data_IF_160400853412
#
_entry.id   IF_160400853412
#
_cell.length_a   1.000
_cell.length_b   1.000
_cell.length_c   1.000
_cell.angle_alpha   90.00
_cell.angle_beta   90.00
_cell.angle_gamma   90.00
#
_symmetry.space_group_name_H-M   'P 1'
#
loop_
_entity.id
_entity.type
_entity.pdbx_description
1 polymer ?
#
# COMPACT_ATOMS: atom_id res chain seq x y z
N UNK A 1 56.77 -26.85 -233.75
CA UNK A 1 56.77 -28.42 -233.84
C UNK A 1 56.68 -28.40 -232.52
N UNK A 2 56.10 -30.20 -231.88
CA UNK A 2 54.55 -30.49 -232.14
C UNK A 2 54.53 -30.88 -230.50
N UNK A 3 53.66 -31.55 -230.26
CA UNK A 3 52.33 -31.34 -229.07
C UNK A 3 53.64 -32.21 -227.77
N UNK A 4 53.84 -32.81 -227.53
CA UNK A 4 54.43 -33.78 -226.41
C UNK A 4 55.36 -32.97 -225.63
N UNK A 5 56.25 -31.74 -225.46
CA UNK A 5 57.05 -31.40 -224.54
C UNK A 5 55.82 -30.41 -223.76
N UNK A 6 54.87 -30.19 -223.98
CA UNK A 6 53.66 -29.17 -223.31
C UNK A 6 52.97 -30.04 -222.28
N UNK A 7 52.54 -32.00 -222.42
CA UNK A 7 52.32 -32.65 -221.15
C UNK A 7 53.46 -33.04 -220.10
N UNK A 8 54.81 -32.94 -220.37
CA UNK A 8 55.87 -32.88 -219.55
C UNK A 8 55.92 -31.57 -219.03
N UNK A 9 55.86 -30.58 -219.31
CA UNK A 9 55.78 -29.36 -218.22
C UNK A 9 55.21 -28.98 -217.67
N UNK A 10 53.63 -28.86 -217.79
CA UNK A 10 52.17 -28.84 -216.94
C UNK A 10 52.94 -30.14 -215.60
N UNK A 11 53.06 -31.46 -215.57
CA UNK A 11 53.26 -32.13 -214.88
C UNK A 11 54.65 -32.04 -213.68
N UNK A 12 55.16 -31.37 -214.32
CA UNK A 12 56.63 -30.29 -213.51
C UNK A 12 55.69 -29.49 -212.49
N UNK A 13 55.19 -28.36 -213.09
CA UNK A 13 54.28 -27.52 -212.78
C UNK A 13 53.42 -27.82 -211.64
N UNK A 14 52.97 -29.24 -211.87
CA UNK A 14 51.82 -29.54 -211.27
C UNK A 14 52.36 -30.33 -209.78
N UNK A 15 53.60 -30.98 -209.77
CA UNK A 15 54.28 -31.26 -208.74
C UNK A 15 54.92 -30.51 -207.59
N UNK A 16 55.65 -29.32 -208.62
CA UNK A 16 56.44 -28.24 -207.88
C UNK A 16 55.36 -27.02 -206.60
N UNK A 17 53.78 -27.41 -207.06
CA UNK A 17 52.87 -26.62 -206.56
C UNK A 17 52.56 -27.80 -205.39
N UNK A 18 52.32 -29.23 -205.66
CA UNK A 18 52.44 -29.76 -204.10
C UNK A 18 53.20 -29.95 -203.37
N UNK A 19 54.32 -29.59 -203.98
CA UNK A 19 55.40 -30.13 -202.73
C UNK A 19 55.54 -28.50 -201.81
N UNK A 20 55.35 -27.55 -202.49
CA UNK A 20 55.14 -25.75 -202.16
C UNK A 20 54.38 -26.13 -200.75
N UNK A 21 52.96 -26.83 -201.26
CA UNK A 21 52.01 -26.81 -200.11
C UNK A 21 52.24 -27.58 -198.89
N UNK A 22 53.18 -28.63 -199.37
CA UNK A 22 53.50 -29.85 -198.20
C UNK A 22 54.55 -29.17 -197.53
N UNK A 23 55.23 -28.33 -197.77
CA UNK A 23 56.65 -27.61 -197.06
C UNK A 23 56.40 -26.45 -196.21
N UNK A 24 54.68 -25.53 -196.90
CA UNK A 24 54.26 -25.31 -196.15
C UNK A 24 53.12 -25.77 -194.82
N UNK A 25 52.99 -26.74 -195.19
CA UNK A 25 52.16 -27.55 -194.14
C UNK A 25 53.31 -28.45 -193.03
N UNK A 26 54.28 -28.40 -193.45
CA UNK A 26 55.58 -29.04 -192.20
C UNK A 26 56.07 -27.35 -191.48
N UNK A 27 55.84 -26.71 -192.34
CA UNK A 27 56.65 -25.24 -191.40
C UNK A 27 55.67 -24.92 -190.32
N UNK A 28 54.18 -24.91 -190.86
CA UNK A 28 53.62 -24.83 -189.73
C UNK A 28 53.12 -25.55 -188.69
N UNK A 29 53.11 -26.94 -188.55
CA UNK A 29 53.14 -27.76 -188.15
C UNK A 29 54.30 -27.87 -187.12
N UNK A 30 55.55 -27.72 -187.37
CA UNK A 30 56.65 -27.03 -187.05
C UNK A 30 56.84 -26.39 -186.12
N UNK A 31 55.92 -25.67 -186.36
CA UNK A 31 55.31 -23.92 -185.81
C UNK A 31 54.49 -24.04 -184.83
N UNK A 32 53.72 -24.87 -184.40
CA UNK A 32 52.92 -25.10 -183.56
C UNK A 32 53.53 -26.21 -182.41
N UNK A 33 54.27 -27.41 -183.09
CA UNK A 33 55.21 -27.91 -181.62
C UNK A 33 56.19 -27.25 -181.39
N UNK A 34 56.80 -25.93 -181.70
CA UNK A 34 57.35 -25.38 -180.30
C UNK A 34 56.88 -24.75 -179.54
N UNK A 35 55.55 -23.87 -180.33
CA UNK A 35 54.73 -23.47 -179.46
C UNK A 35 54.24 -24.45 -178.40
N UNK A 36 53.70 -25.81 -178.23
CA UNK A 36 53.55 -26.37 -177.30
C UNK A 36 54.08 -26.53 -176.43
N UNK A 37 55.67 -27.02 -176.85
CA UNK A 37 57.03 -27.18 -176.34
C UNK A 37 57.07 -26.27 -175.01
N UNK A 38 56.80 -24.85 -175.65
CA UNK A 38 56.90 -23.52 -174.50
C UNK A 38 55.54 -23.53 -173.58
N UNK A 39 54.68 -24.10 -174.00
CA UNK A 39 53.31 -24.10 -172.70
C UNK A 39 53.09 -25.20 -171.54
N UNK A 40 53.78 -26.00 -172.39
CA UNK A 40 54.35 -27.25 -171.59
C UNK A 40 55.58 -27.02 -170.37
N UNK A 41 56.58 -26.62 -170.72
CA UNK A 41 57.43 -26.01 -169.85
C UNK A 41 57.12 -24.74 -168.82
N UNK A 42 55.92 -23.90 -169.20
CA UNK A 42 55.15 -22.79 -168.73
C UNK A 42 54.53 -23.85 -167.76
N UNK A 43 53.56 -24.68 -167.79
CA UNK A 43 52.91 -25.68 -166.98
C UNK A 43 53.72 -26.07 -166.17
N UNK A 44 54.73 -26.88 -166.53
CA UNK A 44 55.51 -27.33 -165.32
C UNK A 44 56.22 -26.44 -164.12
N UNK A 45 56.65 -24.94 -164.60
CA UNK A 45 56.90 -24.08 -163.63
C UNK A 45 55.87 -23.71 -162.57
N UNK A 46 54.71 -23.66 -163.63
CA UNK A 46 53.45 -23.30 -162.34
C UNK A 46 53.05 -24.07 -161.62
N UNK A 47 53.30 -25.55 -161.65
CA UNK A 47 52.72 -27.17 -161.09
C UNK A 47 53.66 -26.97 -159.87
N UNK A 48 55.24 -26.59 -159.99
CA UNK A 48 56.21 -26.50 -158.89
C UNK A 48 56.18 -25.26 -157.76
N UNK A 49 55.39 -24.31 -158.65
CA UNK A 49 55.44 -23.53 -157.95
C UNK A 49 53.65 -23.81 -156.78
N UNK A 50 53.05 -24.44 -157.55
CA UNK A 50 51.79 -24.41 -156.86
C UNK A 50 52.08 -25.72 -155.63
N UNK A 51 53.06 -26.55 -155.84
CA UNK A 51 53.38 -27.31 -154.76
C UNK A 51 53.77 -26.72 -153.34
N UNK A 52 55.05 -26.17 -154.05
CA UNK A 52 55.74 -25.15 -152.53
C UNK A 52 54.32 -24.04 -151.96
N UNK A 53 53.82 -23.61 -152.50
CA UNK A 53 52.48 -23.04 -151.93
C UNK A 53 51.57 -23.99 -151.15
N UNK A 54 51.13 -24.73 -151.62
CA UNK A 54 50.50 -25.98 -150.39
C UNK A 54 51.44 -26.94 -149.04
N UNK A 55 53.04 -26.87 -149.56
CA UNK A 55 53.85 -27.13 -148.41
C UNK A 55 53.93 -26.16 -147.44
N UNK A 56 54.03 -24.63 -147.79
CA UNK A 56 53.80 -23.89 -146.67
C UNK A 56 51.97 -23.63 -145.79
N UNK A 57 51.20 -24.00 -146.69
CA UNK A 57 49.94 -23.95 -145.86
C UNK A 57 49.63 -25.10 -144.94
N UNK A 58 50.47 -26.49 -144.53
CA UNK A 58 50.59 -27.62 -144.17
C UNK A 58 50.75 -27.40 -142.37
N UNK A 59 51.04 -25.86 -141.93
CA UNK A 59 51.58 -25.62 -140.73
C UNK A 59 49.80 -24.57 -140.12
N UNK A 60 49.85 -24.91 -139.05
CA UNK A 60 48.28 -24.25 -138.46
C UNK A 60 49.23 -22.47 -138.02
N UNK A 61 48.31 -21.80 -138.35
CA UNK A 61 49.14 -20.47 -137.85
C UNK A 61 49.20 -19.95 -136.25
N UNK A 62 50.29 -19.68 -136.12
CA UNK A 62 50.85 -19.13 -134.50
C UNK A 62 49.73 -18.47 -134.07
N UNK A 63 48.98 -17.97 -134.44
CA UNK A 63 47.71 -16.63 -133.60
C UNK A 63 46.44 -17.43 -133.59
N UNK A 64 46.79 -19.11 -134.33
CA UNK A 64 45.41 -19.68 -133.83
C UNK A 64 46.29 -20.70 -132.59
N UNK A 65 47.16 -21.06 -132.26
CA UNK A 65 47.84 -21.75 -130.75
C UNK A 65 47.93 -21.05 -130.13
N UNK A 66 47.88 -19.24 -130.00
CA UNK A 66 48.16 -18.10 -128.91
C UNK A 66 46.55 -18.15 -128.60
N UNK A 67 45.80 -17.92 -129.33
CA UNK A 67 44.66 -17.68 -128.91
C UNK A 67 43.90 -19.42 -128.03
N UNK A 68 44.80 -20.36 -129.01
CA UNK A 68 44.05 -21.81 -127.98
C UNK A 68 44.53 -21.64 -126.50
N UNK A 69 45.73 -21.19 -126.18
CA UNK A 69 46.46 -21.05 -125.23
C UNK A 69 46.28 -20.29 -124.27
N UNK A 70 45.31 -19.15 -124.56
CA UNK A 70 44.78 -18.15 -124.39
C UNK A 70 43.44 -18.67 -123.86
N UNK A 71 42.38 -19.32 -124.50
CA UNK A 71 41.37 -19.77 -124.27
C UNK A 71 41.41 -20.87 -122.98
N UNK A 72 42.83 -21.41 -123.15
CA UNK A 72 42.92 -22.83 -122.20
C UNK A 72 42.95 -21.71 -120.88
N UNK A 73 44.03 -20.64 -120.86
CA UNK A 73 44.56 -20.20 -119.82
C UNK A 73 42.95 -19.29 -119.00
N UNK A 74 42.04 -18.47 -119.51
CA UNK A 74 40.79 -17.66 -119.46
C UNK A 74 40.16 -19.24 -118.73
N UNK A 75 40.25 -20.44 -119.33
CA UNK A 75 39.17 -21.62 -118.80
C UNK A 75 39.51 -21.45 -117.14
N UNK A 76 41.11 -22.07 -116.76
CA UNK A 76 41.06 -22.38 -116.25
C UNK A 76 41.02 -20.76 -114.83
N UNK A 77 41.43 -20.12 -115.32
CA UNK A 77 40.61 -19.02 -114.30
C UNK A 77 39.74 -18.58 -114.04
N UNK A 78 38.80 -18.91 -114.68
CA UNK A 78 37.22 -19.07 -114.73
C UNK A 78 37.07 -20.07 -114.16
N UNK A 79 37.52 -21.34 -113.79
CA UNK A 79 36.97 -22.21 -112.95
C UNK A 79 38.13 -21.83 -111.17
N UNK A 80 39.04 -21.51 -111.61
CA UNK A 80 40.07 -20.86 -109.81
C UNK A 80 38.66 -19.67 -109.31
N UNK A 81 38.14 -18.90 -110.37
CA UNK A 81 37.66 -18.21 -109.99
C UNK A 81 35.98 -19.15 -109.27
N UNK A 82 35.26 -19.51 -110.07
CA UNK A 82 34.27 -20.47 -109.62
C UNK A 82 33.79 -21.24 -108.25
N UNK A 83 35.70 -21.85 -107.47
CA UNK A 83 35.86 -22.28 -106.97
C UNK A 83 35.53 -21.34 -105.65
N UNK A 84 36.59 -20.18 -106.22
CA UNK A 84 36.99 -19.59 -104.66
C UNK A 84 35.27 -18.39 -104.68
N UNK A 85 34.20 -18.24 -105.47
CA UNK A 85 32.63 -17.73 -105.47
C UNK A 85 32.14 -18.96 -104.48
N UNK A 86 32.02 -20.97 -105.21
CA UNK A 86 31.29 -21.15 -104.26
C UNK A 86 32.02 -21.10 -102.69
N UNK A 87 32.81 -21.14 -102.55
CA UNK A 87 33.64 -20.90 -101.47
C UNK A 87 33.88 -20.49 -100.21
N UNK A 88 33.58 -18.68 -101.05
CA UNK A 88 32.92 -17.35 -100.32
C UNK A 88 31.66 -17.22 -99.84
N UNK A 89 30.88 -18.09 -101.28
CA UNK A 89 29.39 -18.05 -100.73
C UNK A 89 29.22 -19.24 -99.27
N UNK A 90 29.98 -20.22 -99.53
CA UNK A 90 29.69 -21.00 -98.29
C UNK A 90 30.46 -20.61 -96.51
N UNK A 91 31.32 -19.12 -97.44
CA UNK A 91 31.75 -18.70 -95.51
C UNK A 91 30.45 -17.60 -95.23
N UNK A 92 29.86 -16.97 -96.21
CA UNK A 92 29.08 -16.31 -96.25
C UNK A 92 27.69 -16.70 -95.52
N UNK A 93 27.26 -18.23 -96.22
CA UNK A 93 26.17 -18.83 -95.40
C UNK A 93 26.45 -19.41 -94.06
N UNK A 94 27.99 -19.38 -93.67
CA UNK A 94 27.94 -20.30 -91.94
C UNK A 94 28.07 -18.69 -91.41
N UNK A 95 28.63 -17.43 -91.49
CA UNK A 95 28.35 -16.48 -91.32
C UNK A 95 26.92 -15.97 -90.73
N UNK A 96 26.12 -16.06 -92.07
CA UNK A 96 24.65 -15.73 -91.51
C UNK A 96 23.96 -16.90 -90.64
N UNK A 97 24.54 -18.07 -90.48
CA UNK A 97 24.14 -19.27 -89.25
C UNK A 97 24.50 -18.73 -88.10
N UNK A 98 25.54 -18.26 -87.94
CA UNK A 98 26.48 -17.75 -87.13
C UNK A 98 25.61 -17.22 -86.36
N UNK A 99 25.41 -15.72 -87.39
CA UNK A 99 24.82 -14.44 -86.84
C UNK A 99 23.28 -14.48 -86.20
N UNK A 100 22.68 -15.57 -87.07
CA UNK A 100 21.68 -15.99 -86.34
C UNK A 100 20.98 -16.75 -85.45
N UNK A 101 22.03 -17.33 -84.69
CA UNK A 101 21.99 -18.19 -83.83
C UNK A 101 22.62 -17.18 -82.84
N UNK A 102 23.51 -16.14 -82.98
CA UNK A 102 23.67 -15.13 -82.02
C UNK A 102 22.48 -14.33 -81.86
N UNK A 103 22.18 -13.66 -82.31
CA UNK A 103 20.71 -13.53 -82.74
C UNK A 103 19.80 -14.19 -81.51
N UNK A 104 19.44 -15.90 -82.00
CA UNK A 104 18.34 -16.28 -80.69
C UNK A 104 19.14 -16.26 -79.29
N UNK A 105 20.15 -15.70 -79.41
CA UNK A 105 20.91 -16.10 -77.83
C UNK A 105 20.88 -14.41 -77.11
N UNK A 106 20.69 -13.60 -78.17
CA UNK A 106 20.85 -12.30 -77.47
C UNK A 106 19.39 -12.16 -76.61
N UNK A 107 18.18 -12.47 -77.40
CA UNK A 107 17.03 -11.52 -76.91
C UNK A 107 16.70 -12.74 -75.92
N UNK A 108 16.92 -13.41 -75.37
CA UNK A 108 16.83 -14.44 -74.23
C UNK A 108 17.16 -13.10 -73.01
N UNK A 109 18.40 -12.89 -73.24
CA UNK A 109 19.80 -12.49 -72.41
C UNK A 109 19.16 -10.88 -72.29
N UNK A 110 18.55 -10.80 -73.36
CA UNK A 110 18.02 -8.72 -73.06
C UNK A 110 16.85 -9.24 -72.39
N UNK A 111 15.77 -9.76 -72.38
CA UNK A 111 14.29 -10.27 -71.51
C UNK A 111 15.27 -10.47 -69.77
N UNK A 112 16.22 -11.37 -69.40
CA UNK A 112 17.04 -11.86 -68.45
C UNK A 112 17.73 -10.71 -67.62
N UNK A 113 18.11 -9.58 -68.75
CA UNK A 113 18.39 -8.42 -67.76
C UNK A 113 17.14 -7.57 -67.42
N UNK A 114 16.24 -7.09 -68.67
CA UNK A 114 15.14 -5.91 -68.05
C UNK A 114 14.64 -6.96 -66.57
N UNK A 115 14.05 -7.96 -66.88
CA UNK A 115 13.62 -8.71 -65.69
C UNK A 115 14.48 -8.27 -64.35
N UNK A 116 15.63 -8.75 -64.55
CA UNK A 116 16.63 -7.95 -63.54
C UNK A 116 16.71 -6.68 -62.96
N UNK A 117 16.45 -6.18 -63.91
CA UNK A 117 16.19 -4.48 -63.99
C UNK A 117 15.46 -3.82 -63.14
N UNK A 118 14.11 -4.60 -63.42
CA UNK A 118 12.81 -4.79 -62.79
C UNK A 118 12.51 -4.94 -61.23
N UNK A 119 13.22 -6.39 -60.97
CA UNK A 119 13.53 -6.56 -59.93
C UNK A 119 14.37 -6.01 -58.49
N UNK A 120 15.37 -5.73 -59.39
CA UNK A 120 16.53 -4.36 -58.68
C UNK A 120 15.38 -3.09 -58.09
N UNK A 121 14.58 -2.70 -59.24
CA UNK A 121 13.61 -1.50 -58.77
C UNK A 121 12.89 -1.71 -57.60
N UNK A 122 12.09 -2.83 -57.54
CA UNK A 122 10.88 -3.36 -56.47
C UNK A 122 11.68 -3.75 -55.38
N UNK A 123 13.06 -4.26 -55.49
CA UNK A 123 13.83 -4.34 -54.20
C UNK A 123 14.60 -2.46 -53.85
N UNK A 124 14.72 -2.21 -53.96
CA UNK A 124 15.18 -0.62 -53.74
C UNK A 124 14.08 -0.24 -53.19
N UNK A 125 12.83 -0.07 -53.61
CA UNK A 125 11.03 0.74 -53.60
C UNK A 125 11.30 -0.13 -52.04
N UNK A 126 11.25 -1.38 -51.94
CA UNK A 126 11.34 -2.41 -50.46
C UNK A 126 11.70 -1.23 -49.41
N UNK A 127 13.22 -1.56 -49.87
CA UNK A 127 14.03 -0.92 -48.90
C UNK A 127 14.17 0.00 -48.61
N UNK A 128 13.49 1.04 -49.27
CA UNK A 128 12.92 2.54 -48.70
C UNK A 128 11.89 2.75 -48.11
N UNK A 129 10.38 1.52 -48.27
CA UNK A 129 9.96 1.63 -47.74
C UNK A 129 10.04 0.87 -46.01
N UNK A 130 11.00 0.16 -46.04
CA UNK A 130 11.55 -0.56 -45.02
C UNK A 130 12.18 0.53 -43.68
N UNK A 131 12.82 0.92 -44.80
CA UNK A 131 13.55 2.01 -44.43
C UNK A 131 12.63 3.24 -42.89
N UNK A 132 11.75 3.17 -43.77
CA UNK A 132 10.91 4.49 -43.69
C UNK A 132 9.90 3.64 -41.99
N UNK A 133 9.69 2.88 -42.38
CA UNK A 133 9.34 1.66 -40.78
C UNK A 133 10.42 1.74 -40.02
N UNK A 134 11.11 1.81 -40.34
CA UNK A 134 12.37 1.75 -39.16
C UNK A 134 12.28 2.99 -38.50
N UNK A 135 12.50 4.16 -38.94
CA UNK A 135 12.70 4.99 -38.31
C UNK A 135 11.30 5.85 -38.02
N UNK A 136 10.03 5.52 -38.44
CA UNK A 136 8.78 5.55 -38.07
C UNK A 136 8.98 4.69 -35.72
N UNK A 137 9.22 3.55 -36.07
CA UNK A 137 9.28 2.60 -35.25
C UNK A 137 10.58 3.08 -34.05
N UNK A 138 11.54 3.40 -34.40
CA UNK A 138 12.73 4.24 -33.74
C UNK A 138 12.08 5.55 -33.08
N UNK A 139 11.51 6.41 -33.56
CA UNK A 139 10.93 7.00 -33.07
C UNK A 139 10.04 6.75 -32.20
N UNK A 140 9.40 5.82 -31.97
CA UNK A 140 8.05 5.52 -31.24
C UNK A 140 8.44 4.64 -29.81
N UNK A 141 9.64 4.03 -30.06
CA UNK A 141 10.56 3.38 -29.62
C UNK A 141 11.23 4.51 -28.04
N UNK A 142 11.82 5.38 -29.00
CA UNK A 142 12.53 6.58 -28.22
C UNK A 142 11.14 7.62 -27.48
N UNK A 143 10.04 7.59 -27.43
CA UNK A 143 8.96 8.33 -27.24
C UNK A 143 8.54 7.37 -25.89
N UNK A 144 8.56 5.81 -25.97
CA UNK A 144 8.31 4.54 -25.08
C UNK A 144 9.45 4.77 -23.91
N UNK A 145 10.63 4.48 -24.41
CA UNK A 145 11.31 5.15 -23.39
C UNK A 145 11.47 6.12 -22.56
N UNK A 146 11.51 7.91 -23.03
CA UNK A 146 11.09 8.58 -22.37
C UNK A 146 9.97 8.69 -21.35
N UNK A 147 9.03 7.90 -21.57
CA UNK A 147 7.88 8.18 -20.85
C UNK A 147 7.83 6.86 -19.58
N UNK A 148 8.91 5.84 -19.90
CA UNK A 148 9.57 5.25 -19.11
C UNK A 148 10.73 5.72 -17.61
N UNK A 149 11.39 6.32 -18.32
CA UNK A 149 11.95 7.58 -17.45
C UNK A 149 10.86 8.78 -16.65
N UNK A 150 9.80 9.06 -16.97
CA UNK A 150 9.27 9.97 -16.39
C UNK A 150 8.87 9.06 -15.59
N UNK A 151 8.27 8.02 -15.95
CA UNK A 151 7.54 6.78 -14.72
C UNK A 151 8.19 6.64 -13.22
N UNK A 152 9.65 6.19 -13.94
CA UNK A 152 10.57 5.68 -12.89
C UNK A 152 10.89 6.93 -11.95
N UNK A 153 10.99 8.25 -12.43
CA UNK A 153 11.14 9.38 -11.27
C UNK A 153 10.22 9.62 -10.49
N UNK A 154 8.58 9.29 -11.32
CA UNK A 154 7.53 9.36 -10.60
C UNK A 154 7.39 8.62 -9.32
N UNK A 155 7.82 7.63 -9.82
CA UNK A 155 7.96 6.19 -8.65
C UNK A 155 8.46 6.39 -7.79
N UNK A 156 10.05 7.07 -7.88
CA UNK A 156 11.04 7.29 -6.87
C UNK A 156 10.27 8.26 -5.70
N UNK A 157 9.87 9.31 -6.44
CA UNK A 157 9.44 10.47 -5.65
C UNK A 157 7.77 9.84 -4.63
N UNK A 158 7.24 9.23 -5.70
CA UNK A 158 6.26 8.39 -4.62
C UNK A 158 6.36 7.58 -3.26
N UNK A 159 7.98 6.66 -3.53
CA UNK A 159 8.53 6.12 -2.63
C UNK A 159 8.98 6.89 -1.71
N UNK A 160 9.94 8.09 -1.82
CA UNK A 160 10.26 9.07 -1.08
C UNK A 160 9.12 9.62 -0.12
N UNK A 161 8.12 9.73 -0.82
CA UNK A 161 6.58 10.89 -0.17
C UNK A 161 6.36 9.89 0.98
N UNK A 162 6.01 8.26 -0.04
CA UNK A 162 5.72 7.42 1.46
C UNK A 162 6.35 7.08 2.31
N UNK A 163 7.71 6.92 2.60
CA UNK A 163 8.52 6.92 3.45
C UNK A 163 8.36 7.97 4.70
N UNK A 164 8.75 9.15 4.14
CA UNK A 164 8.61 10.18 5.07
C UNK A 164 7.16 10.62 5.56
N UNK A 165 5.66 9.82 4.95
CA UNK A 165 5.02 9.76 5.77
C UNK A 165 4.82 8.61 6.89
N UNK A 166 5.40 7.68 6.30
CA UNK A 166 5.53 6.81 7.63
C UNK A 166 6.14 6.85 8.91
N UNK A 167 7.45 7.84 8.34
CA UNK A 167 8.36 8.37 9.30
C UNK A 167 7.52 9.22 10.30
N UNK A 168 6.91 9.64 9.80
CA UNK A 168 6.04 11.11 10.58
C UNK A 168 5.02 10.25 11.16
N UNK A 169 4.11 9.12 11.00
CA UNK A 169 3.40 8.83 11.63
C UNK A 169 3.77 7.87 12.65
N UNK A 170 5.21 7.30 12.78
CA UNK A 170 5.93 6.32 13.58
C UNK A 170 6.14 7.43 14.55
N UNK A 171 6.96 8.50 14.36
CA UNK A 171 7.00 9.67 15.15
C UNK A 171 5.79 10.32 15.89
N UNK A 172 5.11 10.31 15.38
CA UNK A 172 3.63 11.04 15.99
C UNK A 172 3.23 9.99 16.89
N UNK A 173 3.14 8.99 16.61
CA UNK A 173 2.17 7.05 17.75
C UNK A 173 3.19 7.01 18.77
N UNK A 174 4.66 7.50 18.44
CA UNK A 174 5.51 7.81 19.87
C UNK A 174 5.57 8.55 20.69
N UNK A 175 5.03 10.01 20.19
CA UNK A 175 4.93 10.99 21.07
C UNK A 175 3.51 10.75 21.93
N UNK A 176 2.77 10.32 21.14
CA UNK A 176 1.55 9.77 21.51
C UNK A 176 1.54 9.40 22.66
N UNK A 177 2.19 8.01 22.15
CA UNK A 177 2.60 6.70 23.22
C UNK A 177 3.25 7.37 24.47
N UNK A 178 4.24 8.33 23.98
CA UNK A 178 4.69 8.68 25.77
C UNK A 178 3.65 9.40 26.86
N UNK A 179 3.12 10.37 26.02
CA UNK A 179 2.16 11.34 26.57
C UNK A 179 0.88 10.47 27.37
N UNK A 180 0.37 9.90 26.63
CA UNK A 180 -0.58 8.60 27.46
C UNK A 180 -0.16 7.99 28.33
N UNK A 181 1.31 7.23 28.35
CA UNK A 181 2.32 6.49 29.61
C UNK A 181 2.25 7.37 30.39
N UNK A 182 2.70 8.91 30.24
CA UNK A 182 2.98 9.70 31.38
C UNK A 182 1.69 10.13 31.64
N UNK A 183 0.48 9.93 31.51
CA UNK A 183 -0.95 10.38 31.85
C UNK A 183 -1.48 9.21 32.87
N UNK A 184 -1.26 7.88 32.60
CA UNK A 184 -1.03 6.81 33.11
C UNK A 184 -0.74 6.86 34.38
N UNK A 185 0.93 7.25 34.57
CA UNK A 185 1.83 6.73 35.31
C UNK A 185 0.82 8.26 36.55
N UNK A 186 0.37 9.04 36.24
CA UNK A 186 -0.02 10.47 37.24
C UNK A 186 -0.86 9.82 37.47
N UNK A 187 -2.36 9.23 36.62
CA UNK A 187 -2.83 8.51 37.50
C UNK A 187 -3.46 7.36 38.40
N UNK A 188 -2.24 6.99 37.94
CA UNK A 188 -1.51 6.05 39.00
C UNK A 188 -1.71 6.39 40.27
N UNK A 189 -0.15 7.75 40.53
CA UNK A 189 -0.20 8.36 41.84
C UNK A 189 -1.28 9.06 42.11
N UNK A 190 -2.25 9.67 41.62
CA UNK A 190 -3.13 9.83 42.27
C UNK A 190 -3.94 9.50 42.77
N UNK A 191 -4.49 7.98 42.26
CA UNK A 191 -5.08 6.92 42.56
C UNK A 191 -4.84 6.19 43.90
N UNK A 192 -3.18 6.08 43.85
CA UNK A 192 -2.64 5.54 45.28
C UNK A 192 -2.28 7.05 46.05
N UNK A 193 -2.36 8.10 45.96
CA UNK A 193 -2.97 9.04 47.18
C UNK A 193 -4.32 8.78 47.10
N UNK A 194 -4.98 9.14 46.67
CA UNK A 194 -6.09 9.14 47.49
C UNK A 194 -6.89 7.79 47.97
N UNK A 195 -6.08 6.72 47.57
CA UNK A 195 -6.34 5.10 48.53
C UNK A 195 -5.69 5.73 49.44
N UNK A 196 -4.35 6.09 50.04
CA UNK A 196 -3.77 6.50 51.36
C UNK A 196 -4.69 7.40 52.21
N UNK A 197 -5.42 8.19 51.71
CA UNK A 197 -6.04 9.49 52.14
C UNK A 197 -7.39 8.81 52.78
N UNK A 198 -8.02 7.93 52.04
CA UNK A 198 -9.26 6.97 52.27
C UNK A 198 -8.95 6.07 53.55
N UNK A 199 -7.69 5.36 53.49
CA UNK A 199 -7.33 4.57 54.64
C UNK A 199 -6.80 5.61 56.30
N UNK A 200 -6.55 6.91 55.80
CA UNK A 200 -5.85 7.11 57.21
C UNK A 200 -7.27 7.86 57.22
N UNK A 201 -8.13 8.15 56.75
CA UNK A 201 -9.98 8.81 57.19
C UNK A 201 -10.46 7.83 57.54
N UNK A 202 -10.26 6.60 57.40
CA UNK A 202 -11.43 5.36 57.75
C UNK A 202 -10.50 4.81 58.82
N UNK A 203 -9.25 4.84 59.15
CA UNK A 203 -8.19 4.74 60.51
C UNK A 203 -8.99 6.00 61.20
N UNK A 204 -9.30 7.06 61.41
CA UNK A 204 -9.20 7.95 62.23
C UNK A 204 -10.81 7.98 62.08
N UNK A 205 -11.81 7.78 61.58
CA UNK A 205 -12.99 7.65 61.90
C UNK A 205 -13.38 6.45 62.75
N UNK A 206 -12.75 5.22 62.74
CA UNK A 206 -12.36 4.42 63.72
C UNK A 206 -12.14 4.66 64.99
N UNK A 207 -10.97 5.08 64.98
CA UNK A 207 -10.19 6.21 66.52
C UNK A 207 -11.84 7.38 66.96
N UNK A 208 -12.30 7.74 65.71
CA UNK A 208 -13.63 8.93 66.31
C UNK A 208 -14.71 8.08 67.12
N UNK A 209 -15.20 6.64 66.39
CA UNK A 209 -15.83 6.24 66.95
C UNK A 209 -15.85 5.25 68.61
N UNK A 210 -14.64 4.57 68.45
CA UNK A 210 -14.11 3.78 69.47
C UNK A 210 -13.97 4.93 70.63
N UNK A 211 -13.77 6.06 70.12
CA UNK A 211 -14.03 7.43 71.76
C UNK A 211 -15.13 7.42 72.10
N UNK A 212 -15.93 7.91 70.87
CA UNK A 212 -17.37 8.51 71.40
C UNK A 212 -18.15 7.44 71.82
N UNK A 213 -17.87 5.80 71.73
CA UNK A 213 -18.12 4.32 72.43
C UNK A 213 -18.05 4.38 73.24
N UNK A 214 -16.42 4.43 74.02
CA UNK A 214 -16.05 4.96 75.69
C UNK A 214 -17.17 6.55 76.28
N UNK A 215 -16.92 7.56 75.64
CA UNK A 215 -17.99 8.83 76.15
C UNK A 215 -19.16 7.96 76.39
N UNK A 216 -19.51 7.35 75.49
CA UNK A 216 -20.99 6.80 75.25
C UNK A 216 -21.39 6.28 77.03
N UNK A 217 -20.61 5.01 77.10
CA UNK A 217 -20.34 3.96 77.81
C UNK A 217 -20.34 4.84 79.93
N UNK A 218 -19.49 6.09 79.28
CA UNK A 218 -19.37 6.82 80.30
C UNK A 218 -20.68 7.90 80.93
N UNK A 219 -21.17 8.20 79.96
CA UNK A 219 -22.59 8.67 80.08
C UNK A 219 -23.17 7.67 80.06
N UNK A 220 -23.57 6.73 80.35
CA UNK A 220 -25.03 5.53 80.79
C UNK A 220 -24.50 5.24 82.00
N UNK A 221 -22.77 5.22 82.63
CA UNK A 221 -22.61 4.59 83.73
C UNK A 221 -23.02 6.05 84.82
N UNK A 222 -22.72 7.23 84.20
CA UNK A 222 -23.20 8.19 85.14
C UNK A 222 -24.55 8.44 85.46
N UNK A 223 -25.87 8.06 84.43
CA UNK A 223 -26.82 8.33 84.45
C UNK A 223 -27.20 6.75 84.75
N UNK A 224 -26.87 5.83 84.99
CA UNK A 224 -26.97 5.00 86.29
C UNK A 224 -26.90 5.16 87.54
N UNK A 225 -25.53 6.04 88.07
CA UNK A 225 -25.38 6.46 88.97
C UNK A 225 -26.26 7.81 89.50
N UNK A 226 -26.45 8.53 88.51
CA UNK A 226 -27.71 9.39 89.18
C UNK A 226 -28.66 9.26 89.35
N UNK A 227 -29.43 8.27 88.87
CA UNK A 227 -30.80 7.06 88.95
C UNK A 227 -30.48 6.61 90.64
N UNK A 228 -29.23 6.08 91.15
CA UNK A 228 -29.18 5.67 91.97
C UNK A 228 -29.01 6.46 93.22
N UNK A 229 -27.99 7.92 92.73
CA UNK A 229 -28.32 8.99 93.76
C UNK A 229 -29.65 9.09 93.93
N UNK A 230 -30.43 9.42 92.99
CA UNK A 230 -32.20 10.05 92.94
C UNK A 230 -32.56 8.87 94.16
N UNK A 231 -32.34 7.95 93.93
CA UNK A 231 -33.30 7.07 94.54
C UNK A 231 -33.52 6.74 96.14
N UNK A 232 -32.19 7.36 96.50
CA UNK A 232 -31.22 7.21 97.87
C UNK A 232 -31.78 8.35 98.62
N UNK A 233 -31.40 9.95 97.56
CA UNK A 233 -31.80 11.03 98.07
C UNK A 233 -33.92 10.85 98.39
N UNK A 234 -34.74 9.82 97.70
CA UNK A 234 -36.16 10.05 98.03
C UNK A 234 -35.85 9.20 99.03
N UNK A 235 -35.74 7.95 99.27
CA UNK A 235 -35.70 7.17 100.36
C UNK A 235 -34.76 8.03 101.43
N UNK A 236 -34.13 8.69 101.87
CA UNK A 236 -33.71 9.88 102.62
C UNK A 236 -34.44 10.56 103.15
N UNK A 237 -35.35 11.18 101.69
CA UNK A 237 -36.33 12.00 102.17
C UNK A 237 -37.68 11.55 102.78
N UNK A 238 -38.29 10.30 102.41
CA UNK A 238 -38.94 9.64 102.63
C UNK A 238 -38.80 9.59 104.65
N UNK A 239 -37.52 8.87 104.95
CA UNK A 239 -37.21 8.62 105.77
C UNK A 239 -37.13 10.21 106.80
N UNK A 240 -36.96 10.71 106.16
CA UNK A 240 -37.20 12.50 107.12
C UNK A 240 -38.37 12.84 107.26
N UNK A 241 -39.78 12.54 106.35
CA UNK A 241 -41.13 12.79 106.26
C UNK A 241 -41.25 12.06 107.85
N UNK A 242 -41.15 10.40 107.48
CA UNK A 242 -41.18 10.21 108.90
C UNK A 242 -40.62 10.54 109.98
N UNK A 243 -39.51 10.80 110.23
CA UNK A 243 -39.44 11.48 111.64
C UNK A 243 -39.64 12.60 111.82
N UNK A 244 -40.02 13.13 110.54
CA UNK A 244 -40.52 15.02 111.33
C UNK A 244 -41.93 14.32 111.61
N UNK A 245 -42.91 13.33 111.13
CA UNK A 245 -43.87 12.92 112.00
C UNK A 245 -43.58 12.61 113.00
N UNK A 246 -43.11 11.33 113.10
CA UNK A 246 -42.79 11.05 114.76
C UNK A 246 -42.51 12.32 115.74
N UNK A 247 -41.33 13.15 115.10
CA UNK A 247 -41.01 14.20 116.15
C UNK A 247 -42.15 15.31 116.35
N UNK A 248 -43.23 15.56 115.75
CA UNK A 248 -44.69 16.13 115.99
C UNK A 248 -45.38 15.75 116.85
N UNK A 249 -45.52 13.98 116.80
CA UNK A 249 -45.97 13.40 117.53
C UNK A 249 -45.62 13.30 119.19
N UNK A 250 -44.39 13.34 118.99
CA UNK A 250 -43.81 13.63 120.59
C UNK A 250 -43.77 15.38 120.87
N UNK A 251 -43.70 16.26 120.14
CA UNK A 251 -44.09 17.33 120.67
C UNK A 251 -45.59 17.40 121.10
N UNK A 252 -46.40 17.20 120.55
CA UNK A 252 -47.82 17.27 120.90
C UNK A 252 -48.29 16.48 122.09
N UNK A 253 -47.66 14.90 122.35
CA UNK A 253 -47.71 14.28 123.82
C UNK A 253 -46.56 14.94 124.77
N UNK A 254 -45.35 15.89 124.74
CA UNK A 254 -45.33 16.68 125.96
C UNK A 254 -46.01 18.12 126.06
N UNK A 255 -47.50 18.68 124.82
CA UNK A 255 -47.81 19.52 125.41
C UNK A 255 -48.84 19.14 125.96
N UNK A 256 -49.85 18.49 125.47
CA UNK A 256 -50.66 17.86 126.04
C UNK A 256 -50.64 16.88 127.56
N UNK A 257 -49.26 16.95 128.08
CA UNK A 257 -49.36 16.37 129.26
C UNK A 257 -48.37 17.16 130.11
N UNK A 258 -47.84 17.86 129.73
CA UNK A 258 -46.81 19.26 130.64
C UNK A 258 -47.59 19.69 132.07
N UNK A 259 -49.30 19.73 132.20
CA UNK A 259 -49.58 19.82 133.47
C UNK A 259 -49.53 19.01 134.66
N UNK A 260 -49.72 17.02 134.03
CA UNK A 260 -49.17 15.95 134.57
C UNK A 260 -48.07 16.04 134.90
N UNK A 261 -46.82 16.29 134.09
CA UNK A 261 -45.72 16.27 134.20
C UNK A 261 -45.13 16.94 135.03
N UNK A 262 -45.22 18.41 135.26
CA UNK A 262 -45.45 19.12 136.41
C UNK A 262 -45.92 19.17 137.55
N UNK A 263 -47.24 18.51 137.99
CA UNK A 263 -47.66 17.86 139.18
C UNK A 263 -46.68 16.64 139.53
N UNK A 264 -46.47 15.63 139.39
CA UNK A 264 -45.61 14.49 139.43
C UNK A 264 -44.43 15.04 140.08
N UNK A 265 -43.30 15.98 139.13
CA UNK A 265 -41.96 16.04 139.46
C UNK A 265 -41.90 16.94 140.81
N UNK A 266 -43.15 17.65 141.62
CA UNK A 266 -43.23 18.22 142.49
C UNK A 266 -43.78 17.54 143.87
N UNK A 267 -44.87 16.04 143.51
CA UNK A 267 -44.90 15.27 144.42
C UNK A 267 -43.91 14.29 144.81
N UNK A 268 -43.22 14.27 143.87
CA UNK A 268 -41.50 13.18 144.08
C UNK A 268 -40.93 12.95 145.42
N UNK A 269 -40.38 14.95 145.61
CA UNK A 269 -39.64 14.66 147.10
C UNK A 269 -40.58 14.83 148.91
N UNK A 270 -41.95 14.81 148.38
CA UNK A 270 -42.78 14.56 149.15
C UNK A 270 -43.00 13.01 149.80
N UNK A 271 -43.37 12.13 148.26
CA UNK A 271 -43.36 11.05 148.95
C UNK A 271 -41.84 10.01 149.62
N UNK A 272 -40.85 10.82 149.60
CA UNK A 272 -39.57 10.00 150.49
C UNK A 272 -39.87 10.49 152.14
N UNK A 273 -40.77 11.29 152.44
CA UNK A 273 -41.15 11.80 154.00
C UNK A 273 -42.56 11.70 154.37
N UNK A 274 -42.77 10.09 154.84
CA UNK A 274 -43.86 9.68 154.99
C UNK A 274 -45.05 10.38 155.47
N UNK A 275 -44.67 11.18 157.13
CA UNK A 275 -45.12 11.87 157.70
C UNK A 275 -45.76 13.81 157.25
N UNK A 276 -44.61 13.98 156.10
CA UNK A 276 -44.96 15.38 155.52
C UNK A 276 -46.22 14.89 154.17
N UNK A 277 -46.18 13.75 153.29
CA UNK A 277 -46.87 13.05 152.62
C UNK A 277 -48.22 12.66 153.34
N UNK A 278 -48.33 12.38 154.52
CA UNK A 278 -49.65 11.93 154.80
C UNK A 278 -50.29 13.11 155.98
N UNK A 279 -50.05 14.11 156.04
CA UNK A 279 -49.87 15.69 156.58
C UNK A 279 -50.59 16.28 155.11
N UNK A 280 -50.03 16.51 154.47
CA UNK A 280 -50.49 17.01 152.81
C UNK A 280 -51.79 15.86 152.24
N UNK A 281 -51.80 14.89 152.12
CA UNK A 281 -52.94 13.73 151.81
C UNK A 281 -54.64 14.17 152.74
N UNK A 282 -54.08 14.52 154.00
CA UNK A 282 -54.88 14.27 155.20
C UNK A 282 -56.14 16.10 154.65
N UNK A 283 -55.01 16.94 154.51
CA UNK A 283 -55.42 18.34 154.10
C UNK A 283 -55.65 18.69 152.89
N UNK A 284 -55.71 17.13 151.71
CA UNK A 284 -56.69 17.08 150.48
C UNK A 284 -58.15 16.69 150.71
N UNK A 285 -57.68 15.48 150.83
CA UNK A 285 -59.04 14.93 151.88
C UNK A 285 -60.27 15.66 152.78
N UNK A 286 -59.56 16.20 153.57
CA UNK A 286 -60.42 17.48 154.23
C UNK A 286 -60.90 18.56 153.87
N UNK A 287 -60.04 19.34 153.01
CA UNK A 287 -60.35 20.76 152.51
C UNK A 287 -59.30 21.68 153.16
N UNK A 288 -60.33 21.57 154.13
CA UNK A 288 -59.54 23.00 155.05
C UNK A 288 -59.57 22.92 156.81
N UNK A 289 -58.62 22.83 156.87
CA UNK A 289 -58.08 21.63 158.59
C UNK A 289 -57.94 22.93 159.37
N UNK A 290 -58.31 22.94 160.67
CA UNK A 290 -57.40 23.79 161.71
C UNK A 290 -56.43 23.20 162.11
N UNK A 291 -54.93 24.05 162.62
CA UNK A 291 -53.83 23.23 163.53
C UNK A 291 -54.13 22.49 164.90
N UNK A 292 -55.32 22.58 165.22
CA UNK A 292 -55.68 21.35 166.65
C UNK A 292 -55.94 20.58 165.97
N UNK A 293 -56.70 20.14 164.73
CA UNK A 293 -57.53 19.27 164.18
C UNK A 293 -56.09 18.37 163.27
N UNK A 294 -55.35 18.65 162.92
CA UNK A 294 -54.63 18.97 162.02
C UNK A 294 -53.63 17.82 163.24
N UNK A 295 -53.53 18.43 164.45
CA UNK A 295 -52.82 17.39 165.88
C UNK A 295 -53.11 16.42 166.10
N UNK A 296 -54.74 16.51 166.09
CA UNK A 296 -55.18 15.44 166.52
C UNK A 296 -55.46 14.25 165.57
N UNK A 297 -55.11 14.62 163.95
CA UNK A 297 -55.30 13.45 163.18
C UNK A 297 -53.75 13.32 163.03
N UNK A 298 -52.85 14.02 163.02
CA UNK A 298 -51.74 13.61 162.86
C UNK A 298 -51.05 12.69 164.48
N UNK A 299 -51.66 13.04 165.71
CA UNK A 299 -51.68 12.48 166.68
C UNK A 299 -49.91 13.06 167.17
N UNK A 300 -49.50 13.64 166.44
CA UNK A 300 -48.26 14.62 166.93
C UNK A 300 -48.24 15.92 167.97
N UNK A 301 -47.11 16.05 168.45
CA UNK A 301 -47.27 17.60 169.47
C UNK A 301 -47.42 18.53 168.63
N UNK A 302 -48.09 19.41 168.85
CA UNK A 302 -48.40 20.89 167.94
C UNK A 302 -47.38 21.80 167.35
N UNK A 303 -45.93 21.80 167.88
CA UNK A 303 -44.99 22.02 167.31
C UNK A 303 -44.17 21.51 166.32
N UNK A 304 -44.71 19.77 166.58
CA UNK A 304 -44.16 19.50 165.11
C UNK A 304 -45.16 19.77 163.73
N UNK A 305 -46.33 19.50 164.23
CA UNK A 305 -47.38 19.55 163.21
C UNK A 305 -47.22 21.17 162.60
N UNK A 306 -46.93 22.26 163.19
CA UNK A 306 -46.34 23.29 162.92
C UNK A 306 -45.62 23.25 161.92
N UNK A 307 -44.49 22.77 162.20
CA UNK A 307 -43.16 22.64 161.30
C UNK A 307 -43.27 21.62 160.26
N UNK A 308 -44.08 20.62 160.30
CA UNK A 308 -44.47 20.25 159.21
C UNK A 308 -46.11 20.67 157.86
N UNK A 309 -46.62 21.63 158.72
CA UNK A 309 -47.26 22.65 158.25
C UNK A 309 -46.30 23.78 157.17
N UNK A 310 -45.05 24.30 157.93
CA UNK A 310 -44.56 25.32 157.30
C UNK A 310 -43.54 24.90 156.39
N UNK A 311 -43.09 23.78 156.28
CA UNK A 311 -42.46 22.61 155.28
C UNK A 311 -43.09 22.31 154.03
N UNK A 312 -44.63 22.24 154.14
CA UNK A 312 -45.61 21.82 153.22
C UNK A 312 -45.72 23.77 152.82
N UNK A 313 -45.68 24.70 153.56
CA UNK A 313 -46.21 26.11 153.21
C UNK A 313 -45.16 26.37 152.72
N UNK A 314 -43.33 26.35 152.99
CA UNK A 314 -42.30 26.14 152.12
C UNK A 314 -41.89 26.04 151.16
N UNK A 315 -42.44 24.54 150.61
CA UNK A 315 -42.45 24.01 149.27
C UNK A 315 -43.77 24.25 148.23
N UNK A 316 -44.75 25.23 149.13
CA UNK A 316 -45.68 25.54 148.28
C UNK A 316 -46.91 24.71 148.39
N UNK A 317 -46.88 24.45 148.79
CA UNK A 317 -48.45 23.52 148.45
C UNK A 317 -49.75 23.58 149.18
N UNK A 318 -49.36 23.74 150.70
CA UNK A 318 -50.55 24.43 151.31
C UNK A 318 -50.72 25.71 151.51
N UNK A 319 -51.62 26.56 151.89
CA UNK A 319 -51.47 27.78 152.21
C UNK A 319 -52.37 27.86 154.03
N UNK A 320 -52.03 28.63 154.64
CA UNK A 320 -52.79 28.92 156.11
C UNK A 320 -53.97 30.79 155.34
N UNK A 321 -55.43 29.96 155.25
CA UNK A 321 -55.93 31.70 155.24
C UNK A 321 -56.07 32.42 155.87
N UNK A 322 -56.75 33.64 156.02
CA UNK A 322 -56.99 34.58 157.08
C UNK A 322 -58.22 34.40 157.73
N UNK A 323 -58.70 33.12 158.30
CA UNK A 323 -59.13 32.24 159.48
C UNK A 323 -58.09 31.25 160.02
N UNK A 324 -57.51 31.13 159.70
CA UNK A 324 -56.21 30.42 160.65
C UNK A 324 -56.40 28.75 160.26
N UNK A 325 -57.49 28.67 159.05
CA UNK A 325 -57.44 27.15 158.58
C UNK A 325 -56.29 27.02 157.55
N UNK A 326 -55.55 25.44 157.49
CA UNK A 326 -54.90 25.26 156.26
C UNK A 326 -55.10 24.92 155.29
N UNK A 327 -55.06 25.12 153.80
CA UNK A 327 -55.93 24.89 153.04
C UNK A 327 -54.84 24.34 151.74
N UNK A 328 -55.13 23.59 150.57
CA UNK A 328 -54.43 23.46 149.87
C UNK A 328 -54.12 24.53 148.67
N UNK A 329 -52.97 24.82 148.01
CA UNK A 329 -52.79 26.27 147.59
C UNK A 329 -53.35 25.44 146.02
N UNK A 330 -54.03 25.95 145.62
CA UNK A 330 -55.02 25.79 143.81
C UNK A 330 -53.66 26.33 143.14
N UNK A 331 -53.01 25.91 141.83
CA UNK A 331 -52.05 26.31 141.22
C UNK A 331 -52.60 26.92 139.86
N UNK A 332 -53.43 28.04 139.54
CA UNK A 332 -53.50 27.98 138.21
C UNK A 332 -53.33 27.42 137.00
N UNK A 333 -54.01 27.10 136.09
CA UNK A 333 -53.32 26.60 134.99
C UNK A 333 -52.92 27.57 134.08
N UNK A 334 -52.06 27.15 133.18
CA UNK A 334 -50.73 27.31 131.99
C UNK A 334 -51.49 27.15 130.91
#
# INVERSE_FOLDING_TARGET
MPKDLRDMLDNIESSEKQTAILQSKVDKLSSLVERQKRIISEQEVIVEEQKAKISKMSDIPEDILELKELIGAQRQQLNERELELEYTKGEVAQSQKELELVKKQIIPAQRKLEESYETVGNLRAEIAEKTSELLLKNEAVKNLSNKIEELQAFTDKFKEEQVKLISQLEDKRRIESQELKAEISRLETTLLERKLQSTELDSDAKDAISRMESMQGKYEELIKKVGELNDKNRTANDEIERLTKNFEEIKRFQQENIAKIYHFDKLKPLMEKETLFKAFLIVDEVGAITLEDLRNALGSPIVTVKKITQQLEGVGLLETNEQGKIVIKKIEEI
#
